data_IF_478142632502
#
_entry.id   IF_478142632502
#
_cell.length_a   1.000
_cell.length_b   1.000
_cell.length_c   1.000
_cell.angle_alpha   90.00
_cell.angle_beta   90.00
_cell.angle_gamma   90.00
#
_symmetry.space_group_name_H-M   'P 1'
#
loop_
_entity.id
_entity.type
_entity.pdbx_description
1 polymer ?
#
# COMPACT_ATOMS: atom_id res chain seq x y z
N UNK A 1 39.20 -7.09 21.13
CA UNK A 1 39.40 -7.69 19.45
C UNK A 1 37.85 -8.11 19.43
N UNK A 2 36.82 -6.82 19.11
CA UNK A 2 35.62 -7.21 19.45
C UNK A 2 34.95 -7.14 18.02
N UNK A 3 34.58 -8.50 17.56
CA UNK A 3 34.14 -9.56 16.56
C UNK A 3 32.07 -8.45 16.40
N UNK A 4 32.13 -7.88 15.83
CA UNK A 4 31.13 -6.95 15.40
C UNK A 4 30.30 -7.86 14.59
N UNK A 5 28.74 -8.44 14.42
CA UNK A 5 28.35 -9.51 14.03
C UNK A 5 27.88 -8.56 12.77
N UNK A 6 28.48 -9.68 11.71
CA UNK A 6 27.29 -8.49 10.30
C UNK A 6 26.02 -8.61 10.29
N UNK A 7 25.97 -7.74 9.89
CA UNK A 7 24.32 -7.12 9.48
C UNK A 7 24.21 -8.21 8.21
N UNK A 8 23.34 -8.96 8.44
CA UNK A 8 22.81 -9.83 7.59
C UNK A 8 21.65 -9.29 6.72
N UNK A 9 21.68 -8.35 5.51
CA UNK A 9 21.00 -7.66 4.77
C UNK A 9 19.37 -8.33 4.77
N UNK A 10 18.31 -7.87 5.52
CA UNK A 10 17.25 -8.44 5.50
C UNK A 10 16.28 -7.74 4.17
N UNK A 11 17.19 -8.50 3.00
CA UNK A 11 16.14 -7.65 1.49
C UNK A 11 14.30 -8.56 2.08
N UNK A 12 13.85 -8.26 2.76
CA UNK A 12 12.77 -8.57 2.50
C UNK A 12 11.88 -9.06 1.31
N UNK A 13 12.02 -10.74 1.11
CA UNK A 13 11.09 -11.48 -0.28
C UNK A 13 9.56 -10.93 0.32
N UNK A 14 8.52 -10.70 -0.44
CA UNK A 14 7.15 -10.62 -0.33
C UNK A 14 6.94 -12.23 -1.11
N UNK A 15 5.66 -12.26 -0.19
CA UNK A 15 4.54 -13.42 -1.30
C UNK A 15 4.16 -12.97 -2.14
N UNK A 16 2.95 -11.53 -1.28
CA UNK A 16 2.31 -10.73 -2.31
C UNK A 16 2.48 -9.59 -2.32
N UNK A 17 2.67 -8.72 -3.47
CA UNK A 17 2.46 -7.35 -3.50
C UNK A 17 1.32 -6.80 -4.22
N UNK A 18 0.55 -6.03 -3.09
CA UNK A 18 -1.00 -5.68 -3.82
C UNK A 18 -0.04 -4.17 -4.76
N UNK A 19 -0.28 -4.15 -6.48
CA UNK A 19 0.43 -3.36 -6.91
C UNK A 19 -0.26 -1.47 -6.80
N UNK A 20 0.64 -0.36 -5.95
CA UNK A 20 0.34 0.91 -6.00
C UNK A 20 -0.33 1.59 -7.27
N UNK A 21 -0.97 2.68 -6.67
CA UNK A 21 -2.00 3.49 -7.30
C UNK A 21 -2.51 2.18 -8.93
N UNK A 22 -2.77 1.47 -8.34
CA UNK A 22 -3.87 0.42 -9.70
C UNK A 22 -3.06 -0.19 -10.65
N UNK A 23 -1.20 -0.09 -10.63
CA UNK A 23 -0.99 -0.40 -11.57
C UNK A 23 -0.21 0.73 -12.53
N UNK A 24 -0.51 1.74 -11.96
CA UNK A 24 0.24 3.04 -12.91
C UNK A 24 1.62 3.27 -13.34
N UNK A 25 1.62 3.68 -14.59
CA UNK A 25 3.16 3.89 -14.94
C UNK A 25 4.27 4.43 -14.06
N UNK A 26 3.62 4.83 -12.87
CA UNK A 26 4.76 5.46 -11.82
C UNK A 26 4.41 4.14 -10.39
N UNK A 27 3.70 3.75 -10.19
CA UNK A 27 3.74 2.62 -9.56
C UNK A 27 5.00 1.71 -9.43
N UNK A 28 5.10 1.09 -8.36
CA UNK A 28 5.97 -0.14 -8.67
C UNK A 28 7.35 -0.05 -9.64
N UNK A 29 8.24 0.98 -8.68
CA UNK A 29 9.23 1.59 -9.35
C UNK A 29 10.44 -0.41 -9.67
N UNK A 30 11.33 -0.26 -10.74
CA UNK A 30 12.29 -1.57 -10.77
C UNK A 30 12.97 -1.43 -9.77
N UNK A 31 13.59 -1.32 -9.00
CA UNK A 31 14.17 -0.71 -7.73
C UNK A 31 13.55 -1.17 -6.99
N UNK A 32 12.18 -0.75 -6.44
CA UNK A 32 11.68 -1.39 -5.76
C UNK A 32 11.23 -2.55 -6.08
N UNK A 33 10.72 -3.16 -7.00
CA UNK A 33 10.51 -4.47 -7.06
C UNK A 33 11.81 -5.18 -7.49
N UNK A 34 12.89 -4.90 -7.48
CA UNK A 34 14.17 -5.59 -6.97
C UNK A 34 13.93 -5.87 -5.56
N UNK A 35 14.11 -4.90 -5.11
CA UNK A 35 14.41 -4.93 -3.46
C UNK A 35 13.25 -5.64 -2.45
N UNK A 36 11.97 -5.66 -3.44
CA UNK A 36 10.62 -6.59 -2.32
C UNK A 36 10.51 -8.16 -2.95
N UNK A 37 11.04 -8.32 -4.40
CA UNK A 37 11.37 -9.46 -4.76
C UNK A 37 9.75 -10.47 -4.57
N UNK A 38 8.30 -9.62 -5.01
CA UNK A 38 7.30 -10.40 -4.98
C UNK A 38 7.25 -11.79 -5.85
N UNK A 39 6.50 -12.25 -5.00
CA UNK A 39 6.33 -13.93 -5.83
C UNK A 39 5.02 -13.76 -6.88
N UNK A 40 4.27 -12.71 -5.95
CA UNK A 40 3.05 -12.30 -7.04
C UNK A 40 2.38 -10.44 -7.07
N UNK A 41 1.66 -10.63 -7.43
CA UNK A 41 1.22 -9.08 -7.75
C UNK A 41 -0.49 -8.88 -8.23
N UNK A 42 -1.14 -8.19 -6.68
CA UNK A 42 -2.67 -8.08 -7.24
C UNK A 42 -2.96 -6.72 -8.04
N UNK A 43 -3.33 -6.17 -8.80
CA UNK A 43 -3.96 -5.06 -9.45
C UNK A 43 -4.97 -4.99 -9.31
N UNK A 44 -5.72 -3.93 -8.55
CA UNK A 44 -7.22 -3.72 -8.42
C UNK A 44 -7.53 -2.37 -9.19
N UNK A 45 -8.31 -2.65 -10.19
CA UNK A 45 -8.63 -1.56 -11.20
C UNK A 45 -10.11 -1.67 -12.30
N UNK A 46 -10.67 -1.60 -12.49
CA UNK A 46 -11.70 -1.41 -13.94
C UNK A 46 -11.03 -1.66 -15.15
N UNK A 47 -11.34 -2.65 -15.72
CA UNK A 47 -11.35 -3.48 -17.07
C UNK A 47 -10.88 -2.51 -18.33
N UNK A 48 -12.16 -1.09 -18.16
CA UNK A 48 -12.11 0.06 -19.37
C UNK A 48 -11.75 0.97 -18.43
N UNK A 49 -11.24 1.21 -16.90
CA UNK A 49 -10.05 2.27 -16.53
C UNK A 49 -9.68 3.39 -17.52
N UNK A 50 -10.74 4.63 -17.59
CA UNK A 50 -10.12 5.71 -18.46
C UNK A 50 -8.63 6.01 -18.22
N UNK A 51 -7.85 6.03 -17.02
CA UNK A 51 -6.56 6.00 -16.63
C UNK A 51 -5.55 4.79 -17.53
N UNK A 52 -6.24 3.72 -18.15
CA UNK A 52 -5.02 2.66 -19.00
C UNK A 52 -4.20 2.02 -18.20
N UNK A 53 -5.02 1.58 -16.78
CA UNK A 53 -4.73 0.84 -15.53
C UNK A 53 -5.03 -0.76 -16.18
N UNK A 54 -4.30 -1.15 -15.78
CA UNK A 54 -2.71 -1.31 -15.33
C UNK A 54 -1.97 -0.84 -16.64
N UNK A 55 -1.31 0.01 -16.33
CA UNK A 55 -0.30 0.70 -17.48
C UNK A 55 0.83 -0.38 -18.11
N UNK A 56 1.30 -0.40 -19.48
CA UNK A 56 1.75 -1.55 -20.07
C UNK A 56 3.48 -1.63 -19.88
N UNK A 57 3.41 -0.28 -18.90
CA UNK A 57 5.21 -0.35 -18.32
C UNK A 57 5.39 -1.25 -17.33
N UNK A 58 4.56 -1.28 -16.42
CA UNK A 58 4.47 -1.98 -14.82
C UNK A 58 4.36 -3.43 -15.48
N UNK A 59 3.47 -3.61 -16.47
CA UNK A 59 3.15 -5.01 -17.02
C UNK A 59 4.59 -5.58 -17.58
N UNK A 60 5.32 -4.71 -18.01
CA UNK A 60 6.39 -4.87 -18.78
C UNK A 60 7.84 -5.16 -17.52
N UNK A 61 7.68 -4.45 -16.66
CA UNK A 61 9.04 -4.82 -15.29
C UNK A 61 8.27 -5.87 -14.66
N UNK A 62 6.93 -6.29 -14.28
CA UNK A 62 6.91 -7.31 -13.80
C UNK A 62 7.09 -8.65 -14.77
N UNK A 63 6.66 -8.99 -16.04
CA UNK A 63 6.91 -10.02 -16.91
C UNK A 63 8.16 -10.54 -17.01
N UNK A 64 9.29 -8.91 -17.00
CA UNK A 64 10.82 -9.32 -17.37
C UNK A 64 11.09 -10.02 -15.41
N UNK A 65 10.19 -9.59 -15.08
CA UNK A 65 10.69 -10.45 -13.98
C UNK A 65 10.21 -12.09 -13.20
N UNK A 66 9.23 -12.23 -14.65
CA UNK A 66 8.40 -13.45 -14.20
C UNK A 66 7.45 -13.41 -13.11
N UNK A 67 6.80 -12.28 -12.74
CA UNK A 67 5.98 -12.18 -11.79
C UNK A 67 4.40 -12.34 -11.83
N UNK A 68 4.22 -13.33 -11.17
CA UNK A 68 2.55 -13.62 -11.91
C UNK A 68 1.38 -12.65 -10.87
N UNK A 69 0.62 -11.97 -12.26
CA UNK A 69 -0.16 -10.74 -11.93
C UNK A 69 -1.79 -11.45 -11.85
N UNK A 70 -2.68 -10.60 -10.91
CA UNK A 70 -3.86 -11.51 -10.68
C UNK A 70 -4.68 -9.61 -10.66
N UNK A 71 -5.34 -9.42 -11.96
CA UNK A 71 -6.32 -8.42 -12.24
C UNK A 71 -7.29 -8.14 -12.13
N UNK A 72 -8.25 -7.54 -10.80
CA UNK A 72 -9.51 -7.85 -10.49
C UNK A 72 -10.48 -7.53 -11.78
N UNK A 73 -9.94 -6.81 -12.47
CA UNK A 73 -10.86 -6.65 -13.77
C UNK A 73 -11.61 -7.85 -14.65
N UNK A 74 -10.19 -9.08 -14.34
CA UNK A 74 -10.56 -10.03 -15.24
C UNK A 74 -10.67 -11.63 -14.29
N UNK A 75 -9.87 -11.15 -13.08
CA UNK A 75 -9.94 -12.11 -12.16
C UNK A 75 -11.41 -12.05 -11.22
N UNK A 76 -12.06 -11.11 -10.91
CA UNK A 76 -12.93 -10.73 -10.11
C UNK A 76 -12.44 -11.20 -8.80
N UNK A 77 -13.40 -11.20 -7.59
CA UNK A 77 -12.95 -11.41 -6.48
C UNK A 77 -11.04 -12.12 -6.11
N UNK A 78 -10.42 -11.44 -5.69
CA UNK A 78 -9.29 -11.95 -5.85
C UNK A 78 -8.81 -12.37 -4.11
N UNK A 79 -8.89 -13.12 -3.60
CA UNK A 79 -8.90 -13.78 -1.64
C UNK A 79 -7.74 -14.67 -1.99
N UNK A 80 -6.87 -14.20 -0.90
CA UNK A 80 -5.70 -14.52 -0.13
C UNK A 80 -6.15 -15.43 1.15
N UNK A 81 -5.57 -16.79 1.45
CA UNK A 81 -6.00 -17.24 2.44
C UNK A 81 -4.41 -18.03 2.73
N UNK A 82 -3.81 -17.37 4.06
CA UNK A 82 -2.77 -18.21 4.65
C UNK A 82 -3.22 -18.87 5.37
N UNK A 83 -2.52 -19.29 5.87
CA UNK A 83 -2.00 -21.10 6.76
C UNK A 83 -1.13 -20.98 7.71
N UNK A 84 -0.57 -19.97 7.60
CA UNK A 84 1.05 -19.53 8.43
C UNK A 84 2.11 -19.89 7.69
N UNK A 85 2.05 -21.04 6.84
CA UNK A 85 3.15 -21.58 5.84
C UNK A 85 3.18 -21.29 4.63
N UNK A 86 2.16 -20.93 4.12
CA UNK A 86 1.39 -20.85 2.43
C UNK A 86 0.66 -19.92 2.27
N UNK A 87 0.58 -19.07 1.47
CA UNK A 87 -0.58 -18.37 0.71
C UNK A 87 -1.07 -18.92 -0.23
N UNK A 88 -2.66 -19.19 -0.48
CA UNK A 88 -3.42 -19.32 -1.72
C UNK A 88 -4.06 -18.66 -2.27
N UNK A 89 -3.69 -18.46 -3.00
CA UNK A 89 -4.65 -16.88 -4.33
C UNK A 89 -5.57 -17.66 -5.00
N UNK A 90 -6.89 -17.31 -4.59
CA UNK A 90 -7.95 -18.02 -5.11
C UNK A 90 -8.60 -16.12 -6.11
N UNK A 91 -9.15 -16.78 -6.89
CA UNK A 91 -9.78 -15.99 -7.71
C UNK A 91 -11.64 -16.56 -8.60
N UNK A 92 -12.61 -15.50 -8.53
CA UNK A 92 -13.66 -15.45 -9.31
C UNK A 92 -13.99 -16.17 -10.37
N UNK A 93 -13.13 -15.59 -11.16
CA UNK A 93 -12.82 -15.68 -12.77
C UNK A 93 -11.25 -16.45 -13.29
N UNK A 94 -11.35 -17.63 -13.84
CA UNK A 94 -10.24 -17.61 -14.63
C UNK A 94 -9.65 -17.10 -15.54
N UNK A 95 -8.20 -16.47 -16.24
CA UNK A 95 -8.00 -15.69 -16.49
C UNK A 95 -6.73 -15.52 -16.50
N UNK A 96 -5.92 -14.59 -17.61
CA UNK A 96 -4.25 -14.95 -18.06
C UNK A 96 -3.55 -14.57 -16.39
N UNK A 97 -2.45 -15.12 -15.92
CA UNK A 97 -1.31 -14.36 -14.67
C UNK A 97 -0.34 -14.20 -15.46
N UNK A 98 0.18 -14.40 -16.84
CA UNK A 98 1.38 -13.51 -17.36
C UNK A 98 0.95 -11.68 -17.95
N UNK A 99 1.41 -10.98 -17.19
CA UNK A 99 1.43 -9.83 -17.22
C UNK A 99 1.01 -9.13 -18.71
N UNK A 100 1.59 -9.43 -19.26
CA UNK A 100 1.26 -9.32 -21.08
C UNK A 100 0.50 -9.71 -21.71
N UNK A 101 -0.11 -11.17 -21.12
CA UNK A 101 -1.37 -11.66 -21.25
C UNK A 101 -2.90 -10.92 -20.48
N UNK A 102 -2.41 -10.20 -19.70
CA UNK A 102 -3.77 -9.92 -18.59
C UNK A 102 -5.24 -9.46 -19.34
N UNK A 103 -4.79 -8.66 -20.10
CA UNK A 103 -5.92 -8.34 -20.69
C UNK A 103 -6.33 -8.98 -21.99
N UNK A 104 -6.16 -10.14 -22.58
CA UNK A 104 -6.99 -10.82 -23.10
C UNK A 104 -7.71 -11.80 -21.95
N UNK A 105 -8.06 -11.66 -21.22
CA UNK A 105 -9.27 -12.34 -20.14
C UNK A 105 -10.18 -11.47 -20.37
N UNK A 106 -11.67 -12.36 -20.30
CA UNK A 106 -12.77 -11.54 -20.28
C UNK A 106 -12.84 -10.79 -19.03
N UNK A 107 -13.36 -9.57 -19.61
CA UNK A 107 -13.63 -8.65 -18.25
C UNK A 107 -14.83 -9.26 -17.31
N UNK A 108 -14.81 -8.77 -16.51
CA UNK A 108 -16.05 -9.17 -15.25
C UNK A 108 -16.84 -8.24 -14.95
N UNK A 109 -18.06 -8.47 -14.92
CA UNK A 109 -19.16 -6.90 -14.78
C UNK A 109 -19.11 -6.91 -13.15
N UNK A 110 -19.28 -5.74 -13.13
CA UNK A 110 -19.54 -5.28 -11.77
C UNK A 110 -20.96 -5.63 -10.96
N UNK A 111 -20.43 -6.14 -10.29
CA UNK A 111 -21.97 -6.39 -9.47
C UNK A 111 -21.95 -8.06 -8.88
N UNK A 112 -21.21 -9.08 -10.12
CA UNK A 112 -21.25 -10.41 -10.28
C UNK A 112 -20.59 -10.75 -8.72
N UNK A 113 -21.69 -11.63 -8.07
CA UNK A 113 -21.27 -12.23 -7.04
C UNK A 113 -21.27 -13.61 -7.28
N UNK A 114 -20.15 -14.30 -6.75
CA UNK A 114 -19.05 -15.44 -7.07
C UNK A 114 -19.13 -15.94 -5.96
N UNK A 115 -18.42 -17.50 -6.22
CA UNK A 115 -17.22 -18.24 -5.44
C UNK A 115 -15.95 -18.17 -5.85
N UNK A 116 -14.76 -18.42 -4.98
CA UNK A 116 -13.58 -18.14 -5.69
C UNK A 116 -13.10 -19.56 -5.70
N UNK A 117 -12.13 -20.04 -6.52
CA UNK A 117 -11.60 -21.30 -6.65
C UNK A 117 -9.72 -20.66 -7.12
N UNK A 118 -9.26 -21.64 -5.88
CA UNK A 118 -7.69 -21.54 -6.02
C UNK A 118 -7.13 -21.79 -7.21
N UNK A 119 -6.34 -20.62 -7.48
CA UNK A 119 -5.64 -21.05 -8.85
C UNK A 119 -4.16 -20.92 -8.21
N UNK A 120 -3.20 -20.58 -7.18
CA UNK A 120 -1.67 -20.67 -7.00
C UNK A 120 -1.81 -21.24 -5.47
N UNK A 121 -1.06 -21.71 -5.16
CA UNK A 121 -0.15 -21.63 -3.88
C UNK A 121 0.84 -21.33 -3.37
N UNK A 122 1.59 -20.74 -3.21
CA UNK A 122 2.64 -19.93 -3.14
C UNK A 122 3.94 -20.39 -1.44
N UNK A 123 4.50 -20.85 -1.27
CA UNK A 123 4.83 -21.55 -0.10
C UNK A 123 4.71 -23.25 0.15
N UNK A 124 4.64 -23.51 1.29
CA UNK A 124 4.64 -24.76 1.54
C UNK A 124 6.06 -25.86 1.37
N UNK A 125 7.33 -25.80 0.95
CA UNK A 125 8.38 -26.44 0.95
C UNK A 125 9.11 -27.02 2.15
N UNK A 126 8.60 -28.07 2.92
CA UNK A 126 8.83 -28.53 3.86
C UNK A 126 8.52 -29.99 4.57
N UNK A 127 9.11 -31.03 4.18
CA UNK A 127 9.06 -32.19 4.86
C UNK A 127 9.26 -31.89 6.33
N UNK A 128 8.58 -32.02 7.24
CA UNK A 128 9.35 -32.21 8.76
C UNK A 128 8.02 -32.80 9.54
N UNK A 129 7.61 -33.95 9.54
CA UNK A 129 6.54 -34.36 10.29
C UNK A 129 7.11 -34.41 11.53
N UNK A 130 6.39 -33.34 13.00
CA UNK A 130 6.43 -32.93 14.24
C UNK A 130 4.69 -33.00 14.45
N UNK A 131 4.18 -33.39 14.65
CA UNK A 131 3.56 -34.27 16.16
C UNK A 131 2.70 -33.58 16.40
N UNK A 132 1.06 -34.68 16.79
CA UNK A 132 0.00 -33.71 17.58
C UNK A 132 0.13 -34.20 19.02
N UNK A 133 0.00 -32.58 19.19
CA UNK A 133 -0.51 -32.36 21.19
C UNK A 133 -0.89 -31.31 21.23
N UNK A 134 -2.32 -31.26 21.42
CA UNK A 134 -2.76 -30.38 22.82
C UNK A 134 -3.37 -28.95 22.08
N UNK A 135 -4.60 -28.32 22.82
CA UNK A 135 -5.65 -27.29 23.29
C UNK A 135 -5.32 -27.13 24.32
N UNK A 136 -5.79 -25.91 24.83
CA UNK A 136 -5.18 -24.83 25.14
C UNK A 136 -5.30 -24.42 26.74
N UNK A 137 -4.01 -23.81 27.35
CA UNK A 137 -4.07 -22.94 28.65
C UNK A 137 -4.00 -21.73 28.97
N UNK A 138 -4.88 -21.08 29.68
CA UNK A 138 -4.45 -19.58 29.80
C UNK A 138 -3.45 -19.04 30.83
N UNK A 139 -3.17 -17.64 30.74
CA UNK A 139 -2.99 -16.85 31.72
C UNK A 139 -1.13 -17.31 32.12
N UNK A 140 -0.30 -16.22 31.98
CA UNK A 140 0.44 -15.34 32.80
C UNK A 140 0.63 -13.80 32.47
N UNK A 141 0.62 -13.07 33.08
CA UNK A 141 1.10 -11.70 33.00
C UNK A 141 2.30 -11.43 33.21
N UNK A 142 3.54 -11.32 32.44
CA UNK A 142 4.42 -10.97 32.50
C UNK A 142 4.87 -9.49 32.06
N UNK A 143 4.76 -7.86 32.84
CA UNK A 143 5.02 -6.69 32.55
C UNK A 143 6.58 -6.89 32.23
N UNK A 144 7.12 -6.21 31.35
CA UNK A 144 8.40 -5.82 31.35
C UNK A 144 8.20 -4.69 30.10
N UNK A 145 8.18 -3.46 30.80
CA UNK A 145 8.34 -2.49 29.81
C UNK A 145 9.58 -2.11 29.51
N UNK A 146 10.35 -2.45 28.34
CA UNK A 146 11.31 -1.46 27.77
C UNK A 146 11.39 -0.86 26.66
N UNK A 147 11.23 0.48 26.00
CA UNK A 147 11.89 1.10 24.80
C UNK A 147 10.82 1.39 23.68
N UNK A 148 9.69 1.86 23.76
CA UNK A 148 8.59 2.43 22.92
C UNK A 148 9.56 2.96 21.66
N UNK A 149 9.71 2.22 20.54
CA UNK A 149 9.46 2.79 18.94
C UNK A 149 7.73 3.23 18.99
N UNK A 150 7.94 4.70 18.90
CA UNK A 150 6.31 4.99 18.88
C UNK A 150 6.06 4.41 17.00
N UNK A 151 6.10 3.52 16.95
CA UNK A 151 4.63 3.00 15.68
C UNK A 151 3.59 4.01 15.59
N UNK A 152 3.66 4.80 15.40
CA UNK A 152 2.50 6.01 15.01
C UNK A 152 1.66 4.76 14.29
N UNK A 153 0.09 5.00 14.80
CA UNK A 153 -0.94 4.26 14.30
C UNK A 153 -1.38 5.00 12.73
N UNK A 154 -0.82 5.71 12.42
CA UNK A 154 -0.96 6.65 10.92
C UNK A 154 0.57 6.47 10.17
N UNK A 155 0.37 5.94 8.93
CA UNK A 155 1.10 5.42 8.13
C UNK A 155 0.43 5.64 6.61
N UNK A 156 1.50 6.48 5.71
CA UNK A 156 1.39 7.02 4.20
C UNK A 156 0.81 5.99 3.42
N UNK A 157 -0.03 5.82 2.69
CA UNK A 157 -0.56 4.39 2.04
C UNK A 157 -0.47 5.08 0.37
N UNK A 158 -0.25 6.19 0.17
CA UNK A 158 0.24 6.58 -1.30
C UNK A 158 0.61 8.15 -1.19
N UNK A 159 1.61 7.97 -2.47
CA UNK A 159 1.90 9.99 -2.67
C UNK A 159 1.75 9.88 -4.08
N UNK A 160 1.34 10.68 -4.23
CA UNK A 160 0.86 11.28 -6.07
C UNK A 160 1.19 12.09 -6.29
N UNK A 161 3.29 12.84 -6.26
CA UNK A 161 3.69 13.53 -6.68
C UNK A 161 3.62 14.50 -8.13
N UNK A 162 2.98 13.37 -9.40
CA UNK A 162 3.09 14.02 -10.37
C UNK A 162 1.67 14.13 -11.01
N UNK A 163 0.82 15.41 -11.04
CA UNK A 163 -0.44 16.22 -11.30
C UNK A 163 0.15 15.89 -12.62
N UNK A 164 -1.20 15.51 -13.54
CA UNK A 164 -1.27 15.13 -14.83
C UNK A 164 -1.40 16.64 -15.71
N UNK A 165 -0.74 17.04 -16.57
CA UNK A 165 -0.59 17.71 -17.81
C UNK A 165 0.77 19.01 -17.10
N UNK A 166 0.23 20.17 -16.89
CA UNK A 166 1.58 21.30 -16.40
C UNK A 166 1.26 21.49 -15.39
N UNK A 167 2.22 20.80 -14.52
CA UNK A 167 2.18 20.17 -12.92
C UNK A 167 1.49 21.89 -12.12
N UNK A 168 1.31 22.74 -12.52
CA UNK A 168 0.09 23.74 -11.66
C UNK A 168 -1.39 24.30 -12.32
N UNK A 169 -1.15 23.11 -13.09
CA UNK A 169 -2.87 23.16 -13.82
C UNK A 169 -3.96 22.25 -13.26
N UNK A 170 -3.49 21.26 -12.43
CA UNK A 170 -4.01 20.34 -12.13
C UNK A 170 -3.69 19.69 -10.72
N UNK A 171 -3.52 20.49 -9.42
CA UNK A 171 -2.95 20.40 -8.14
C UNK A 171 -3.47 19.07 -7.33
N UNK A 172 -5.22 19.10 -7.70
CA UNK A 172 -5.84 17.93 -7.07
C UNK A 172 -5.33 16.23 -7.56
N UNK A 173 -4.32 16.78 -8.65
CA UNK A 173 -3.32 15.55 -8.67
C UNK A 173 -2.71 15.15 -8.31
N UNK A 174 -1.75 16.01 -7.46
CA UNK A 174 -1.24 15.97 -6.39
C UNK A 174 -1.68 16.09 -5.06
N UNK A 175 -1.05 14.77 -4.34
CA UNK A 175 -1.69 14.40 -2.92
C UNK A 175 -0.98 12.80 -1.86
N UNK A 176 -1.39 12.89 -0.96
CA UNK A 176 -0.85 11.98 -0.42
C UNK A 176 -2.11 11.16 0.53
N UNK A 177 -1.88 10.33 0.53
CA UNK A 177 -3.13 9.08 1.20
C UNK A 177 -2.87 8.75 2.64
N UNK A 178 -3.18 8.72 3.54
CA UNK A 178 -2.78 8.53 4.91
C UNK A 178 -3.81 7.36 5.30
N UNK A 179 -3.40 6.47 5.83
CA UNK A 179 -4.52 5.31 6.60
C UNK A 179 -4.40 5.32 8.57
N UNK A 180 -4.90 5.23 8.96
CA UNK A 180 -4.98 4.70 10.52
C UNK A 180 -4.53 2.93 10.54
N UNK A 181 -3.70 2.79 10.67
CA UNK A 181 -3.44 1.32 11.14
C UNK A 181 -3.35 0.35 12.36
N UNK A 182 -4.00 1.85 13.38
CA UNK A 182 -4.24 1.12 14.69
C UNK A 182 -6.23 0.90 14.86
N UNK A 183 -6.09 0.41 16.26
CA UNK A 183 -6.89 -0.39 16.31
C UNK A 183 -8.26 0.95 17.43
N UNK A 184 -8.02 1.87 17.13
CA UNK A 184 -8.42 2.94 17.85
C UNK A 184 -8.83 4.05 17.14
N UNK A 185 -9.83 5.20 16.83
CA UNK A 185 -9.77 6.17 16.23
C UNK A 185 -8.84 7.48 17.01
N UNK A 186 -8.12 8.10 15.63
CA UNK A 186 -6.81 9.06 15.25
C UNK A 186 -7.64 10.21 15.66
N UNK A 187 -7.56 11.11 16.25
CA UNK A 187 -7.82 12.41 16.58
C UNK A 187 -6.80 13.50 15.91
N UNK A 188 -6.71 13.74 14.54
CA UNK A 188 -5.65 14.96 13.60
C UNK A 188 -5.96 16.24 13.94
N UNK A 189 -6.91 16.53 14.57
CA UNK A 189 -6.93 18.12 15.21
C UNK A 189 -5.78 18.69 15.11
N UNK A 190 -5.37 19.70 14.64
CA UNK A 190 -4.60 20.64 14.62
C UNK A 190 -2.78 19.61 14.27
N UNK A 191 -2.94 18.64 13.77
CA UNK A 191 -1.74 18.14 13.44
C UNK A 191 -1.09 18.73 11.73
N UNK A 192 -0.05 18.73 11.87
CA UNK A 192 1.16 19.44 10.40
C UNK A 192 1.42 18.17 9.63
N UNK A 193 1.10 18.14 8.21
CA UNK A 193 1.73 17.40 6.94
C UNK A 193 2.91 18.56 6.47
N UNK A 194 4.02 17.96 6.45
CA UNK A 194 4.98 18.73 5.68
C UNK A 194 5.85 18.14 4.23
N UNK A 195 6.67 18.84 3.26
CA UNK A 195 7.29 18.17 2.79
C UNK A 195 8.96 18.47 3.26
N UNK A 196 10.25 18.42 2.44
CA UNK A 196 11.52 18.26 3.21
C UNK A 196 12.10 19.90 3.12
N UNK A 197 10.53 20.44 1.90
CA UNK A 197 10.98 22.48 2.09
C UNK A 197 10.32 23.22 3.14
N UNK A 198 9.72 22.70 3.68
CA UNK A 198 8.91 23.16 4.98
C UNK A 198 7.58 23.53 4.93
N UNK A 199 7.15 23.55 3.60
CA UNK A 199 5.53 23.71 3.12
C UNK A 199 4.81 22.95 4.17
N UNK A 200 4.05 23.71 5.01
CA UNK A 200 3.04 22.87 5.71
C UNK A 200 1.63 23.04 5.38
N UNK A 201 0.66 22.26 5.86
CA UNK A 201 -0.71 21.61 5.91
C UNK A 201 -1.21 21.50 7.54
N UNK A 202 -2.13 22.72 7.59
CA UNK A 202 -2.41 22.20 9.27
C UNK A 202 -4.03 21.46 9.05
N UNK A 203 -4.26 20.23 9.67
CA UNK A 203 -5.00 19.46 9.83
C UNK A 203 -6.29 19.98 10.36
N UNK A 204 -7.63 20.62 9.90
CA UNK A 204 -8.62 21.14 10.37
C UNK A 204 -8.81 20.66 12.00
N UNK A 205 -9.16 21.63 12.98
CA UNK A 205 -9.85 20.83 14.40
C UNK A 205 -10.89 20.30 13.89
N UNK A 206 -11.44 19.10 15.08
CA UNK A 206 -12.12 18.24 14.95
C UNK A 206 -12.21 16.73 14.05
N UNK A 207 -10.85 17.11 12.88
CA UNK A 207 -11.07 15.94 12.38
C UNK A 207 -10.49 14.32 12.76
N UNK A 208 -11.24 13.61 12.54
CA UNK A 208 -10.87 11.96 12.90
C UNK A 208 -10.70 10.93 11.87
N UNK A 209 -9.71 10.06 12.13
CA UNK A 209 -10.19 8.92 11.38
C UNK A 209 -10.03 7.70 11.92
N UNK A 210 -11.35 6.97 12.06
CA UNK A 210 -11.17 5.83 12.57
C UNK A 210 -10.50 4.86 12.31
N UNK A 211 -10.50 3.59 12.41
CA UNK A 211 -9.70 2.32 12.69
C UNK A 211 -9.64 1.78 11.12
N UNK A 212 -8.47 1.78 10.00
CA UNK A 212 -8.75 1.16 8.91
C UNK A 212 -9.14 2.25 8.34
N UNK A 213 -9.51 3.46 8.51
CA UNK A 213 -10.47 4.53 7.58
C UNK A 213 -9.11 5.38 6.76
N UNK A 214 -8.37 6.14 5.71
CA UNK A 214 -8.31 6.55 4.87
C UNK A 214 -8.32 7.69 4.73
N UNK A 215 -7.31 8.96 4.85
CA UNK A 215 -7.94 10.57 4.35
C UNK A 215 -6.97 10.40 3.53
N UNK A 216 -7.21 11.27 2.46
CA UNK A 216 -6.47 12.00 1.20
C UNK A 216 -6.54 13.79 1.42
N UNK A 217 -5.00 13.48 1.29
CA UNK A 217 -4.20 15.03 1.14
C UNK A 217 -4.25 15.89 -0.11
N UNK A 218 -5.22 16.55 -0.68
CA UNK A 218 -5.01 16.84 -2.07
C UNK A 218 -4.29 18.47 -1.99
N UNK A 219 -2.88 18.73 -2.45
CA UNK A 219 -2.50 19.86 -3.11
C UNK A 219 -3.45 20.57 -3.35
N UNK A 220 -3.74 20.88 -4.33
CA UNK A 220 -4.62 22.00 -4.76
C UNK A 220 -6.33 22.16 -4.29
N UNK A 221 -7.24 22.85 -4.36
CA UNK A 221 -8.27 23.02 -4.07
C UNK A 221 -9.81 22.49 -3.78
N UNK A 222 -10.69 22.19 -2.98
CA UNK A 222 -12.04 21.31 -2.33
C UNK A 222 -12.42 21.88 -1.67
N UNK A 223 -13.70 21.12 -1.22
CA UNK A 223 -14.18 21.24 0.49
C UNK A 223 -14.04 20.02 1.33
N UNK A 224 -13.12 20.36 1.98
CA UNK A 224 -13.16 19.07 3.08
C UNK A 224 -14.40 18.54 3.59
N UNK A 225 -13.79 16.91 3.40
CA UNK A 225 -14.74 15.90 3.93
C UNK A 225 -14.34 15.27 4.64
N UNK A 226 -14.80 14.08 5.40
CA UNK A 226 -14.07 13.12 6.46
C UNK A 226 -13.44 11.79 5.78
N UNK A 227 -13.01 11.93 4.44
CA UNK A 227 -11.95 11.39 4.09
C UNK A 227 -11.16 12.02 2.87
N UNK A 228 -11.48 13.45 2.30
CA UNK A 228 -10.61 14.64 1.59
C UNK A 228 -10.14 15.52 2.11
N UNK A 229 -8.81 16.12 1.94
CA UNK A 229 -8.22 17.53 2.76
C UNK A 229 -7.74 18.07 1.87
N UNK A 230 -7.74 19.01 1.23
CA UNK A 230 -6.99 20.12 0.49
C UNK A 230 -6.51 21.67 0.86
N UNK A 231 -5.22 21.39 0.44
CA UNK A 231 -3.65 22.08 1.05
C UNK A 231 -4.29 23.17 0.54
N UNK A 232 -5.38 23.38 -0.35
CA UNK A 232 -5.26 25.18 -1.09
C UNK A 232 -4.16 25.66 -1.64
N UNK A 233 -2.95 24.43 -2.22
CA UNK A 233 -1.63 25.44 -2.56
C UNK A 233 -2.37 25.97 -4.22
N UNK A 234 -1.21 27.14 -4.44
CA UNK A 234 -1.39 27.46 -5.62
C UNK A 234 -0.45 26.63 -6.56
N UNK A 235 0.85 26.04 -5.86
CA UNK A 235 2.03 25.50 -6.58
C UNK A 235 1.96 23.79 -6.47
N UNK A 236 2.34 22.78 -7.11
CA UNK A 236 2.52 21.67 -6.47
C UNK A 236 3.85 21.95 -5.35
N UNK A 237 3.69 20.66 -4.09
CA UNK A 237 4.59 21.02 -2.83
C UNK A 237 5.14 19.07 -2.99
N UNK A 238 5.12 18.33 -3.56
CA UNK A 238 5.53 16.94 -3.59
C UNK A 238 6.67 16.79 -4.72
N UNK A 239 7.77 16.69 -4.65
CA UNK A 239 8.88 16.54 -5.74
C UNK A 239 8.62 15.00 -6.88
N UNK A 240 8.72 15.30 -8.28
CA UNK A 240 8.64 14.06 -8.79
C UNK A 240 9.74 13.35 -8.49
N UNK A 241 10.87 14.10 -8.37
CA UNK A 241 12.47 12.91 -8.27
C UNK A 241 12.56 12.94 -6.94
N UNK A 242 11.79 12.76 -5.99
CA UNK A 242 11.05 11.89 -4.54
C UNK A 242 11.14 13.64 -3.68
N UNK A 243 10.79 13.35 -2.39
CA UNK A 243 10.65 14.60 -1.21
C UNK A 243 9.99 12.71 0.00
N UNK A 244 10.04 14.01 0.96
CA UNK A 244 10.00 13.66 2.39
C UNK A 244 8.46 13.90 2.77
N UNK A 245 7.62 12.78 3.24
CA UNK A 245 6.03 13.39 3.78
C UNK A 245 6.47 13.61 5.58
N UNK A 246 6.38 14.57 5.83
CA UNK A 246 6.64 14.72 7.58
C UNK A 246 5.19 15.00 8.46
N UNK A 247 5.12 13.90 8.96
CA UNK A 247 3.75 14.04 9.98
C UNK A 247 4.30 14.85 11.27
N UNK A 248 3.74 15.74 12.01
CA UNK A 248 3.32 15.88 13.64
C UNK A 248 2.62 16.04 14.04
N UNK A 249 2.48 16.13 15.40
CA UNK A 249 1.05 16.26 16.08
C UNK A 249 0.93 17.79 16.57
N UNK A 250 -0.37 18.11 17.45
CA UNK A 250 -0.21 19.75 17.79
C UNK A 250 0.36 19.84 18.60
N UNK A 251 1.00 19.05 19.72
CA UNK A 251 1.90 19.39 20.48
C UNK A 251 3.47 19.58 19.97
N UNK A 252 3.83 19.53 18.54
CA UNK A 252 4.91 19.24 18.44
C UNK A 252 5.86 18.19 18.31
N UNK A 253 5.20 16.74 17.75
CA UNK A 253 5.83 15.15 18.30
C UNK A 253 5.82 15.03 17.10
N UNK A 254 7.17 14.67 16.19
CA UNK A 254 7.23 13.78 14.62
C UNK A 254 6.51 12.29 14.88
N UNK A 255 5.79 12.28 14.15
CA UNK A 255 4.85 10.78 14.19
C UNK A 255 5.31 10.05 12.86
N UNK A 256 5.39 10.78 11.65
CA UNK A 256 5.39 9.73 10.58
C UNK A 256 6.45 10.82 9.91
N UNK A 257 7.28 10.36 8.96
CA UNK A 257 8.65 10.34 8.12
C UNK A 257 8.84 9.74 7.36
N UNK A 258 8.64 9.71 5.93
CA UNK A 258 8.34 8.71 5.09
C UNK A 258 8.61 9.51 3.79
N UNK A 259 9.88 8.64 2.88
CA UNK A 259 10.46 9.28 1.98
C UNK A 259 9.97 8.45 0.39
N UNK A 260 9.80 9.12 -1.13
CA UNK A 260 9.46 7.69 -1.76
C UNK A 260 9.87 8.19 -3.35
#
# INVERSE_FOLDING_TARGET
MDDEPSRRSLLSTSTILKAGHHGSASSSSGAFLDAVQPQAVVTSSAYDSQYGHPNEEVLKRLSERSISTYWTATHGDVVLVSDGQAVSIQTQQDAPTDPLSIRDGEAIELGTAGGVTERERIGGGGTGAIDTGDEPDETDSGSDSEAGENTSALAVTEVNADAEGRDGENLNDEYVVFANTGADPLDLSGWTVADDAEHTYTIPDGFKLGPGETVTLYTGSGTATDSELYWGSGSPIWNNDGDTVIVTTSEGDRVLEEGY
#
